data_IF_232445391115
#
_entry.id   IF_232445391115
#
_cell.length_a   1.000
_cell.length_b   1.000
_cell.length_c   1.000
_cell.angle_alpha   90.00
_cell.angle_beta   90.00
_cell.angle_gamma   90.00
#
_symmetry.space_group_name_H-M   'P 1'
#
loop_
_entity.id
_entity.type
_entity.pdbx_description
1 polymer ?
#
# COMPACT_ATOMS: atom_id res chain seq x y z
N UNK A 1 41.96 6.61 29.28
CA UNK A 1 40.77 6.61 28.52
C UNK A 1 40.84 5.77 27.43
N UNK A 2 39.85 4.89 27.82
CA UNK A 2 39.88 3.42 26.62
C UNK A 2 39.42 2.97 25.50
N UNK A 3 40.18 3.29 24.44
CA UNK A 3 39.87 2.78 22.96
C UNK A 3 38.60 1.50 23.02
N UNK A 4 38.69 0.91 24.33
CA UNK A 4 38.00 -0.48 23.88
C UNK A 4 36.53 0.46 24.27
N UNK A 5 36.05 1.25 24.88
CA UNK A 5 35.17 1.15 25.56
C UNK A 5 34.11 1.78 24.07
N UNK A 6 34.83 2.43 23.24
CA UNK A 6 34.19 3.05 22.21
C UNK A 6 34.10 1.89 20.85
N UNK A 7 34.96 1.15 21.05
CA UNK A 7 35.19 -0.31 19.73
C UNK A 7 33.67 -1.05 19.91
N UNK A 8 33.30 -1.17 21.50
CA UNK A 8 32.05 -2.14 22.29
C UNK A 8 30.54 -1.20 21.54
N UNK A 9 30.64 0.13 21.96
CA UNK A 9 29.32 0.88 22.03
C UNK A 9 29.35 0.80 20.44
N UNK A 10 30.46 1.07 19.46
CA UNK A 10 29.98 0.89 18.06
C UNK A 10 29.37 0.04 17.58
N UNK A 11 29.89 -1.51 17.83
CA UNK A 11 29.71 -2.93 17.58
C UNK A 11 28.26 -2.81 18.27
N UNK A 12 27.71 -2.38 19.50
CA UNK A 12 26.20 -2.87 19.77
C UNK A 12 25.62 -1.82 18.82
N UNK A 13 25.52 -0.40 18.59
CA UNK A 13 25.05 0.17 17.70
C UNK A 13 24.61 -0.31 16.20
N UNK A 14 25.57 -0.96 15.74
CA UNK A 14 25.88 -1.71 14.52
C UNK A 14 24.62 -2.77 14.65
N UNK A 15 24.44 -3.70 15.61
CA UNK A 15 23.60 -4.99 16.20
C UNK A 15 22.11 -4.18 16.16
N UNK A 16 22.13 -3.57 16.89
CA UNK A 16 21.12 -2.47 17.35
C UNK A 16 20.18 -2.07 15.58
N UNK A 17 21.21 -1.02 15.01
CA UNK A 17 20.47 -0.82 13.66
C UNK A 17 19.96 -1.89 12.78
N UNK A 18 20.63 -3.26 12.91
CA UNK A 18 20.36 -4.47 12.12
C UNK A 18 19.22 -4.86 12.25
N UNK A 19 19.06 -4.96 13.36
CA UNK A 19 18.10 -5.78 14.06
C UNK A 19 16.60 -4.50 13.42
N UNK A 20 16.68 -3.08 13.90
CA UNK A 20 15.34 -2.02 13.32
C UNK A 20 15.55 -2.22 12.41
N UNK A 21 16.32 -2.89 11.32
CA UNK A 21 16.45 -2.76 9.83
C UNK A 21 15.64 -4.29 9.43
N UNK A 22 15.82 -5.47 9.95
CA UNK A 22 14.72 -6.79 9.62
C UNK A 22 13.93 -6.30 10.29
N UNK A 23 13.62 -5.45 11.61
CA UNK A 23 12.11 -5.27 11.87
C UNK A 23 11.42 -4.56 10.94
N UNK A 24 12.11 -3.50 9.95
CA UNK A 24 11.44 -2.84 8.96
C UNK A 24 10.64 -3.58 7.70
N UNK A 25 11.80 -4.25 7.30
CA UNK A 25 11.65 -5.39 6.30
C UNK A 25 10.69 -6.27 6.59
N UNK A 26 10.74 -7.04 7.40
CA UNK A 26 9.81 -7.85 8.15
C UNK A 26 8.10 -7.03 8.20
N UNK A 27 7.94 -5.88 8.80
CA UNK A 27 6.57 -5.08 8.49
C UNK A 27 6.31 -4.72 7.10
N UNK A 28 7.46 -4.39 6.22
CA UNK A 28 7.12 -4.24 4.86
C UNK A 28 6.79 -5.40 3.97
N UNK A 29 6.86 -6.37 4.38
CA UNK A 29 6.65 -7.40 3.51
C UNK A 29 5.49 -8.03 3.96
N UNK A 30 5.75 -7.85 5.05
CA UNK A 30 4.31 -7.87 6.16
C UNK A 30 2.46 -7.44 5.24
N UNK A 31 3.11 -5.96 4.93
CA UNK A 31 2.38 -4.89 4.56
C UNK A 31 1.83 -5.11 3.28
N UNK A 32 2.92 -5.64 2.25
CA UNK A 32 2.70 -6.22 1.00
C UNK A 32 1.74 -7.16 1.31
N UNK A 33 1.79 -8.44 1.59
CA UNK A 33 1.18 -9.94 1.74
C UNK A 33 -0.34 -9.38 2.46
N UNK A 34 -0.07 -8.23 2.93
CA UNK A 34 -1.63 -8.03 3.52
C UNK A 34 -2.11 -6.80 2.16
N UNK A 35 -2.25 -6.02 1.67
CA UNK A 35 -2.34 -5.26 0.44
C UNK A 35 -2.87 -6.38 -0.81
N UNK A 36 -1.93 -7.30 -0.99
CA UNK A 36 -2.08 -7.87 -2.32
C UNK A 36 -2.92 -9.22 -2.18
N UNK A 37 -3.61 -9.83 -0.61
CA UNK A 37 -4.50 -10.56 -0.20
C UNK A 37 -5.93 -9.61 -0.01
N UNK A 38 -5.72 -8.51 0.30
CA UNK A 38 -7.26 -7.51 0.78
C UNK A 38 -7.78 -7.86 -1.16
N UNK A 39 -6.59 -7.27 -2.05
CA UNK A 39 -7.29 -7.45 -3.47
C UNK A 39 -7.71 -8.67 -3.96
N UNK A 40 -6.84 -9.86 -3.62
CA UNK A 40 -7.12 -10.98 -4.43
C UNK A 40 -8.77 -11.14 -3.58
N UNK A 41 -9.21 -10.78 -2.29
CA UNK A 41 -10.65 -10.67 -1.64
C UNK A 41 -11.65 -10.07 -2.21
N UNK A 42 -11.02 -8.57 -2.89
CA UNK A 42 -11.87 -7.81 -3.50
C UNK A 42 -12.14 -8.31 -5.29
N UNK A 43 -10.69 -9.12 -6.04
CA UNK A 43 -11.47 -9.62 -7.21
C UNK A 43 -12.10 -10.52 -6.92
N UNK A 44 -12.42 -11.71 -6.23
CA UNK A 44 -13.59 -12.48 -5.76
C UNK A 44 -14.78 -12.06 -5.54
N UNK A 45 -14.68 -10.80 -5.32
CA UNK A 45 -16.39 -10.25 -4.59
C UNK A 45 -16.73 -8.99 -5.87
N UNK A 46 -15.88 -8.89 -6.22
CA UNK A 46 -16.22 -7.74 -7.61
C UNK A 46 -15.03 -7.47 -8.38
N UNK A 47 -15.28 -8.24 -9.30
CA UNK A 47 -14.41 -8.72 -10.64
C UNK A 47 -14.24 -7.58 -11.31
N UNK A 48 -15.70 -7.14 -11.69
CA UNK A 48 -15.88 -6.42 -12.71
C UNK A 48 -14.88 -4.66 -12.47
N UNK A 49 -15.11 -4.85 -11.11
CA UNK A 49 -14.45 -3.12 -10.22
C UNK A 49 -12.78 -3.24 -10.83
N UNK A 50 -12.32 -4.50 -10.32
CA UNK A 50 -11.07 -4.87 -10.15
C UNK A 50 -10.74 -4.89 -11.33
N UNK A 51 -11.09 -5.13 -12.19
CA UNK A 51 -10.54 -5.30 -13.60
C UNK A 51 -10.47 -4.45 -14.46
N UNK A 52 -11.11 -3.27 -13.54
CA UNK A 52 -11.47 -1.92 -14.61
C UNK A 52 -10.51 -1.33 -13.91
N UNK A 53 -10.12 -1.45 -12.37
CA UNK A 53 -8.83 -0.60 -11.86
C UNK A 53 -7.72 -1.31 -12.59
N UNK A 54 -7.14 -2.34 -12.77
CA UNK A 54 -6.01 -3.10 -13.61
C UNK A 54 -5.88 -2.25 -14.72
N UNK A 55 -7.00 -2.35 -15.73
CA UNK A 55 -7.23 -1.93 -16.83
C UNK A 55 -6.51 0.14 -17.09
N UNK A 56 -7.36 0.52 -15.92
CA UNK A 56 -7.19 1.78 -16.28
C UNK A 56 -5.98 2.07 -15.21
N UNK A 57 -5.33 1.23 -14.60
CA UNK A 57 -3.66 1.41 -13.85
C UNK A 57 -2.75 1.07 -14.59
N UNK A 58 -3.11 0.32 -15.79
CA UNK A 58 -1.95 -0.44 -16.33
C UNK A 58 -1.63 -1.63 -15.89
N UNK A 59 -1.78 -2.11 -14.61
CA UNK A 59 -1.27 -3.25 -13.89
C UNK A 59 -2.09 -3.85 -12.45
N UNK A 60 -1.99 -4.79 -12.06
CA UNK A 60 -2.88 -5.02 -11.03
C UNK A 60 -1.40 -4.74 -9.41
N UNK A 61 -0.73 -4.65 -9.65
CA UNK A 61 0.34 -4.22 -8.45
C UNK A 61 0.23 -2.86 -8.35
N UNK A 62 0.16 -1.94 -9.46
CA UNK A 62 -0.32 -0.49 -9.43
C UNK A 62 -1.91 -0.10 -8.63
N UNK A 63 -3.31 -0.89 -9.05
CA UNK A 63 -4.39 -1.31 -8.55
C UNK A 63 -4.19 -1.66 -6.94
N UNK A 64 -3.43 -2.51 -6.75
CA UNK A 64 -3.08 -2.81 -4.96
C UNK A 64 -2.96 -1.95 -4.61
N UNK A 65 -2.02 -1.05 -4.91
CA UNK A 65 -1.47 -0.14 -4.16
C UNK A 65 -2.58 1.49 -4.38
N UNK A 66 -3.09 1.90 -4.85
CA UNK A 66 -3.81 2.86 -5.42
C UNK A 66 -5.07 2.34 -4.26
N UNK A 67 -5.58 0.97 -4.06
CA UNK A 67 -6.91 0.53 -3.30
C UNK A 67 -6.38 1.42 -1.84
N UNK A 68 -4.91 0.95 -1.15
CA UNK A 68 -4.27 1.05 0.29
C UNK A 68 -3.96 2.09 0.02
N UNK A 69 -3.92 3.39 -0.78
CA UNK A 69 -3.22 4.58 -0.70
C UNK A 69 -4.65 5.20 -0.75
N UNK A 70 -4.33 6.68 0.54
CA UNK A 70 -5.29 7.56 1.09
C UNK A 70 -5.22 8.57 -0.19
N UNK A 71 -6.75 9.27 -0.70
CA UNK A 71 -6.43 10.02 -2.19
C UNK A 71 -7.29 11.31 -1.35
N UNK A 72 -6.79 12.40 -1.95
CA UNK A 72 -7.96 13.27 -1.60
C UNK A 72 -9.44 13.39 -2.18
N UNK A 73 -9.10 13.21 -3.03
CA UNK A 73 -10.60 12.78 -3.99
C UNK A 73 -11.92 11.87 -3.39
N UNK A 74 -11.05 11.49 -2.24
CA UNK A 74 -11.74 9.62 -1.49
C UNK A 74 -11.97 10.64 0.02
N UNK A 75 -11.37 12.19 0.45
CA UNK A 75 -11.44 12.86 1.76
C UNK A 75 -10.35 12.31 2.64
N UNK A 76 -9.40 11.53 2.30
CA UNK A 76 -7.37 11.49 3.02
C UNK A 76 -8.37 9.81 3.09
N UNK A 77 -9.54 9.12 2.82
CA UNK A 77 -9.51 7.97 2.87
C UNK A 77 -9.03 6.90 2.13
N UNK A 78 -8.71 5.56 2.00
CA UNK A 78 -8.22 4.63 1.00
C UNK A 78 -9.33 3.97 0.62
N UNK A 79 -9.51 3.60 -0.42
CA UNK A 79 -10.85 3.17 -1.25
C UNK A 79 -11.03 1.86 -0.36
N UNK A 80 -10.66 1.33 0.10
CA UNK A 80 -11.50 -0.12 1.16
C UNK A 80 -12.38 0.81 2.41
N UNK A 81 -11.51 1.83 2.97
CA UNK A 81 -12.35 2.66 3.94
C UNK A 81 -13.82 2.86 3.30
N UNK A 82 -13.45 3.58 1.90
CA UNK A 82 -15.00 4.27 1.31
C UNK A 82 -16.00 3.09 0.82
N UNK A 83 -15.11 1.83 0.28
CA UNK A 83 -16.26 0.89 0.35
C UNK A 83 -17.21 0.32 1.56
N UNK A 84 -16.72 0.13 2.96
CA UNK A 84 -17.19 0.08 4.21
C UNK A 84 -17.80 1.41 4.63
N UNK A 85 -18.04 2.08 3.65
CA UNK A 85 -18.72 3.34 4.40
C UNK A 85 -19.91 3.34 3.46
N UNK A 86 -20.13 2.21 2.49
CA UNK A 86 -20.83 2.40 1.51
C UNK A 86 -20.83 3.58 0.31
N UNK A 87 -19.88 4.43 0.42
CA UNK A 87 -19.77 4.94 -0.66
C UNK A 87 -19.16 4.66 -2.17
N UNK A 88 -19.73 3.73 -2.38
CA UNK A 88 -18.98 3.00 -3.40
C UNK A 88 -19.69 3.50 -4.75
N UNK A 89 -20.67 4.50 -5.23
CA UNK A 89 -21.14 5.51 -6.66
C UNK A 89 -19.80 6.02 -6.71
N UNK A 90 -19.13 6.92 -5.31
CA UNK A 90 -18.12 8.27 -5.63
C UNK A 90 -16.64 7.57 -5.67
N UNK A 91 -16.88 6.29 -5.37
CA UNK A 91 -15.22 5.46 -5.41
C UNK A 91 -15.20 5.28 -7.11
N UNK A 92 -16.42 4.82 -7.99
CA UNK A 92 -16.92 4.57 -8.91
C UNK A 92 -16.31 5.97 -9.68
N UNK A 93 -16.88 6.92 -9.53
CA UNK A 93 -16.53 8.35 -10.24
C UNK A 93 -15.27 8.75 -10.26
N UNK A 94 -14.33 8.12 -9.38
CA UNK A 94 -13.05 8.88 -9.26
C UNK A 94 -12.03 7.75 -9.93
N UNK A 95 -12.96 6.30 -9.98
CA UNK A 95 -12.17 5.64 -11.32
C UNK A 95 -12.45 5.59 -12.05
N UNK A 96 -13.63 6.25 -12.84
CA UNK A 96 -13.87 6.50 -14.41
C UNK A 96 -13.09 7.62 -14.59
N UNK A 97 -13.25 8.75 -13.74
CA UNK A 97 -12.24 10.01 -13.89
C UNK A 97 -10.50 9.87 -14.17
N UNK A 98 -10.45 8.22 -13.84
CA UNK A 98 -8.89 7.92 -13.81
C UNK A 98 -8.72 7.18 -15.03
N UNK A 99 -9.90 6.36 -15.13
CA UNK A 99 -9.56 5.84 -16.45
C UNK A 99 -9.65 6.89 -17.78
N UNK A 100 -10.75 7.86 -17.62
CA UNK A 100 -11.23 8.49 -18.91
C UNK A 100 -10.07 9.76 -19.17
N UNK A 101 -8.88 9.71 -17.89
CA UNK A 101 -8.00 11.57 -18.57
C UNK A 101 -6.82 10.06 -19.29
N UNK A 102 -6.59 9.47 -19.43
CA UNK A 102 -6.08 9.05 -20.23
C UNK A 102 -5.30 9.55 -21.55
N UNK A 103 -5.81 10.68 -22.08
CA UNK A 103 -5.89 11.29 -23.18
C UNK A 103 -5.02 12.77 -22.69
N UNK A 104 -4.11 13.01 -21.78
CA UNK A 104 -3.20 14.61 -21.91
C UNK A 104 -1.91 13.78 -21.93
#
# INVERSE_FOLDING_TARGET
>A
MNAIEEGVLSMHNSESFKHMGARLEELHAAREQAAFAAFSMLEERWNEFSDMLIIGLGDRTRAVWWMCTRQRSLEGKNAYQVIADGEQDRLWDVVEDLCGTQEC
#
